data_IF_083889412519
#
_entry.id   IF_083889412519
#
_cell.length_a   1.000
_cell.length_b   1.000
_cell.length_c   1.000
_cell.angle_alpha   90.00
_cell.angle_beta   90.00
_cell.angle_gamma   90.00
#
_symmetry.space_group_name_H-M   'P 1'
#
loop_
_entity.id
_entity.type
_entity.pdbx_description
1 polymer ?
#
# COMPACT_ATOMS: atom_id res chain seq x y z
N UNK A 1 5.01 66.32 -15.69
CA UNK A 1 5.79 65.71 -15.95
C UNK A 1 5.29 64.60 -14.76
N UNK A 2 4.30 63.56 -15.06
CA UNK A 2 3.72 62.34 -13.64
C UNK A 2 4.20 60.81 -14.35
N UNK A 3 5.56 60.18 -13.89
CA UNK A 3 5.98 59.33 -14.34
C UNK A 3 5.40 57.90 -13.17
N UNK A 4 4.17 57.48 -13.99
CA UNK A 4 3.78 56.02 -13.64
C UNK A 4 4.75 54.97 -13.32
N UNK A 5 5.30 54.51 -12.08
CA UNK A 5 6.00 53.50 -11.88
C UNK A 5 4.75 51.90 -11.63
N UNK A 6 4.95 51.25 -12.85
CA UNK A 6 3.91 49.99 -13.20
C UNK A 6 4.71 49.09 -12.44
N UNK A 7 4.72 48.60 -10.93
CA UNK A 7 5.01 47.55 -10.83
C UNK A 7 4.59 46.27 -10.83
N UNK A 8 5.41 45.50 -11.55
CA UNK A 8 5.00 44.32 -11.99
C UNK A 8 5.02 42.98 -10.95
N UNK A 9 3.54 43.03 -10.34
CA UNK A 9 3.73 42.03 -9.19
C UNK A 9 4.00 40.49 -10.13
N UNK A 10 5.17 39.99 -10.29
CA UNK A 10 5.40 37.86 -10.35
C UNK A 10 4.57 37.14 -9.74
N UNK A 11 3.44 36.77 -9.74
CA UNK A 11 3.03 35.36 -9.23
C UNK A 11 3.45 34.39 -9.30
N UNK A 12 4.51 34.01 -8.71
CA UNK A 12 4.93 32.58 -8.64
C UNK A 12 4.34 31.75 -8.39
N UNK A 13 3.55 31.04 -9.31
CA UNK A 13 2.22 29.72 -9.09
C UNK A 13 3.20 28.79 -8.49
N UNK A 14 3.43 28.65 -7.32
CA UNK A 14 4.16 27.13 -6.72
C UNK A 14 3.28 25.75 -7.21
N UNK A 15 3.63 25.13 -8.08
CA UNK A 15 3.11 23.82 -8.68
C UNK A 15 3.46 23.12 -7.37
N UNK A 16 2.91 22.73 -6.64
CA UNK A 16 2.83 21.52 -5.81
C UNK A 16 3.07 20.07 -6.19
N UNK A 17 4.11 19.69 -6.62
CA UNK A 17 4.22 18.34 -7.41
C UNK A 17 3.38 17.21 -6.45
N UNK A 18 2.36 16.66 -6.94
CA UNK A 18 1.41 15.57 -6.29
C UNK A 18 2.19 14.43 -6.41
N UNK A 19 2.82 14.28 -4.67
CA UNK A 19 3.69 12.82 -4.63
C UNK A 19 2.76 11.85 -4.89
N UNK A 20 1.62 11.77 -5.14
CA UNK A 20 0.80 10.46 -5.19
C UNK A 20 0.93 9.90 -6.67
N UNK A 21 1.66 10.59 -7.88
CA UNK A 21 1.80 10.68 -9.23
C UNK A 21 2.75 9.50 -9.02
N UNK A 22 3.44 9.15 -8.47
CA UNK A 22 5.27 8.23 -8.46
C UNK A 22 4.56 6.49 -8.29
N UNK A 23 3.90 6.61 -7.41
CA UNK A 23 3.48 5.10 -6.62
C UNK A 23 2.18 4.92 -7.14
N UNK A 24 2.36 3.44 -8.00
CA UNK A 24 1.54 2.59 -8.46
C UNK A 24 1.31 1.34 -7.64
N UNK A 25 0.40 0.74 -7.86
CA UNK A 25 -0.28 -0.75 -7.66
C UNK A 25 -0.64 -1.67 -8.99
N UNK A 26 -0.02 -3.13 -8.56
CA UNK A 26 -0.50 -4.20 -9.99
C UNK A 26 -0.96 -5.18 -8.77
N UNK A 27 -1.74 -6.36 -9.33
CA UNK A 27 -1.98 -7.38 -8.92
C UNK A 27 -2.14 -7.82 -7.84
N UNK A 28 -3.37 -6.83 -7.41
CA UNK A 28 -3.30 -6.61 -5.86
C UNK A 28 -4.89 -7.56 -5.59
N UNK A 29 -4.91 -8.59 -4.41
CA UNK A 29 -5.97 -9.12 -3.94
C UNK A 29 -5.95 -9.52 -2.68
N UNK A 30 -7.02 -9.89 -2.19
CA UNK A 30 -6.99 -10.08 -0.63
C UNK A 30 -7.41 -11.36 -0.72
N UNK A 31 -6.82 -12.67 -0.02
CA UNK A 31 -7.22 -14.08 0.00
C UNK A 31 -8.54 -13.96 1.20
N UNK A 32 -9.65 -14.99 0.18
CA UNK A 32 -11.02 -15.19 1.13
C UNK A 32 -10.73 -15.49 2.31
N UNK A 33 -10.70 -15.51 3.61
CA UNK A 33 -10.51 -16.11 4.88
C UNK A 33 -11.07 -17.64 5.19
N UNK A 34 -10.50 -18.71 5.69
CA UNK A 34 -10.59 -19.44 5.40
C UNK A 34 -12.52 -19.99 6.45
N UNK A 35 -13.12 -20.57 6.55
CA UNK A 35 -14.26 -20.26 7.47
C UNK A 35 -14.13 -20.66 8.50
N UNK A 36 -14.92 -19.62 9.24
CA UNK A 36 -14.91 -19.69 10.83
C UNK A 36 -12.98 -18.46 11.34
N UNK A 37 -12.15 -18.68 10.23
CA UNK A 37 -11.57 -17.53 10.35
C UNK A 37 -11.57 -16.05 9.93
N UNK A 38 -10.97 -15.30 10.91
CA UNK A 38 -11.55 -13.79 10.87
C UNK A 38 -9.87 -13.04 10.39
N UNK A 39 -8.87 -14.26 10.31
CA UNK A 39 -7.52 -13.38 9.59
C UNK A 39 -7.10 -13.97 8.12
N UNK A 40 -6.99 -12.48 7.50
CA UNK A 40 -6.75 -13.25 5.89
C UNK A 40 -5.30 -12.67 5.65
N UNK A 41 -4.88 -12.37 4.14
CA UNK A 41 -3.92 -12.01 3.90
C UNK A 41 -4.22 -10.87 2.63
N UNK A 42 -3.09 -10.18 2.26
CA UNK A 42 -3.51 -9.34 0.99
C UNK A 42 -2.17 -8.95 0.39
N UNK A 43 -2.65 -9.37 -1.18
CA UNK A 43 -0.96 -9.14 -1.71
C UNK A 43 -1.14 -8.21 -2.78
N UNK A 44 -0.23 -7.48 -3.34
CA UNK A 44 -0.14 -6.60 -4.15
C UNK A 44 1.56 -6.40 -4.52
N UNK A 45 1.62 -5.81 -6.07
CA UNK A 45 2.56 -5.49 -6.21
C UNK A 45 2.83 -3.57 -6.44
N UNK A 46 4.05 -3.43 -5.52
CA UNK A 46 3.96 -1.98 -5.34
C UNK A 46 5.16 -1.09 -6.49
N UNK A 47 4.60 -0.26 -7.02
CA UNK A 47 6.10 0.65 -8.00
C UNK A 47 6.32 1.97 -7.68
N UNK A 48 7.66 2.25 -7.32
CA UNK A 48 7.83 3.51 -7.12
C UNK A 48 8.81 3.77 -8.80
N UNK A 49 7.91 4.87 -9.28
CA UNK A 49 8.45 5.76 -10.61
C UNK A 49 9.43 6.49 -10.15
N UNK A 50 9.16 7.19 -9.24
CA UNK A 50 10.16 8.59 -8.71
C UNK A 50 11.69 8.58 -8.58
N UNK A 51 11.88 9.98 -8.39
CA UNK A 51 13.74 9.79 -7.71
C UNK A 51 13.79 9.61 -6.61
N UNK A 52 12.95 9.06 -5.49
CA UNK A 52 13.35 9.20 -3.96
C UNK A 52 13.08 7.77 -3.40
N UNK A 53 13.77 7.44 -2.66
CA UNK A 53 13.36 5.83 -2.13
C UNK A 53 12.01 6.35 -1.03
N UNK A 54 10.91 5.33 -1.12
CA UNK A 54 10.18 5.65 -0.45
C UNK A 54 9.40 4.41 0.30
N UNK A 55 9.04 4.37 1.56
CA UNK A 55 8.45 3.24 2.68
C UNK A 55 7.25 3.19 2.95
N UNK A 56 6.58 2.34 2.61
CA UNK A 56 5.40 1.85 2.79
C UNK A 56 5.06 1.52 4.91
N UNK A 57 4.52 2.14 5.38
CA UNK A 57 4.87 2.54 6.65
C UNK A 57 3.39 1.85 7.03
N UNK A 58 2.49 2.08 6.61
CA UNK A 58 0.85 1.57 7.56
C UNK A 58 -0.30 1.34 6.14
N UNK A 59 -1.10 0.21 6.78
CA UNK A 59 -2.60 0.45 5.94
C UNK A 59 -3.31 0.60 7.06
N UNK A 60 -4.52 1.28 6.50
CA UNK A 60 -6.06 1.57 7.17
C UNK A 60 -6.71 1.05 6.33
N UNK A 61 -7.88 0.24 6.55
CA UNK A 61 -9.58 -0.21 6.00
C UNK A 61 -10.41 -0.35 6.96
N UNK A 62 -11.57 -0.21 6.67
CA UNK A 62 -12.44 0.17 6.81
C UNK A 62 -13.17 -1.67 7.04
N UNK A 63 -12.79 -2.33 6.87
CA UNK A 63 -13.04 -3.60 6.18
C UNK A 63 -12.53 -4.79 7.68
N UNK A 64 -11.65 -4.63 8.01
CA UNK A 64 -10.23 -4.88 8.91
C UNK A 64 -10.34 -4.10 10.19
N UNK A 65 -10.46 -4.68 11.70
CA UNK A 65 -10.10 -3.96 12.40
C UNK A 65 -8.99 -3.64 12.79
N UNK A 66 -7.51 -4.21 12.12
CA UNK A 66 -6.38 -3.98 12.44
C UNK A 66 -5.61 -4.74 10.96
N UNK A 67 -4.96 -3.90 10.32
CA UNK A 67 -3.91 -4.57 9.32
C UNK A 67 -1.98 -4.04 9.77
N UNK A 68 -1.54 -5.29 8.94
CA UNK A 68 -0.46 -5.41 9.65
C UNK A 68 0.62 -5.30 8.39
N UNK A 69 2.06 -5.23 7.97
CA UNK A 69 3.37 -5.73 7.43
C UNK A 69 3.74 -6.67 7.92
N UNK A 70 3.91 -7.82 6.69
CA UNK A 70 4.56 -9.26 7.76
C UNK A 70 5.52 -9.62 6.22
N UNK A 71 6.38 -10.34 6.85
CA UNK A 71 7.30 -11.66 5.81
C UNK A 71 7.23 -12.78 6.10
N UNK A 72 6.88 -14.06 5.49
CA UNK A 72 8.04 -15.30 5.69
C UNK A 72 9.55 -15.59 5.75
N UNK A 73 9.79 -15.18 7.28
CA UNK A 73 11.20 -15.90 6.68
C UNK A 73 11.83 -17.15 7.44
N UNK A 74 13.14 -17.33 6.57
CA UNK A 74 13.53 -18.63 6.89
C UNK A 74 15.02 -18.65 7.41
N UNK A 75 14.95 -19.22 9.16
CA UNK A 75 15.82 -19.11 9.62
C UNK A 75 16.43 -20.47 10.52
N UNK A 76 17.66 -20.77 10.15
CA UNK A 76 17.85 -22.64 10.91
C UNK A 76 16.65 -23.53 10.45
N UNK A 77 16.45 -23.03 8.81
CA UNK A 77 15.65 -24.74 8.54
C UNK A 77 14.19 -24.07 8.78
N UNK A 78 13.99 -23.26 9.33
CA UNK A 78 12.75 -22.98 10.05
C UNK A 78 11.62 -21.66 9.17
N UNK A 79 10.88 -21.68 8.62
CA UNK A 79 10.26 -20.57 7.82
C UNK A 79 9.08 -20.08 9.45
N UNK A 80 9.26 -18.82 9.70
CA UNK A 80 9.03 -17.74 10.63
C UNK A 80 8.25 -16.51 9.61
N UNK A 81 6.79 -16.67 10.46
CA UNK A 81 6.27 -14.97 10.38
C UNK A 81 6.38 -14.14 10.92
N UNK A 82 6.87 -13.28 10.42
CA UNK A 82 7.64 -11.50 11.62
C UNK A 82 6.79 -10.51 10.80
N UNK A 83 6.25 -9.71 11.62
CA UNK A 83 5.98 -8.52 11.86
C UNK A 83 7.02 -7.73 10.93
N UNK A 84 6.97 -6.78 10.11
CA UNK A 84 7.79 -5.46 9.77
C UNK A 84 7.26 -4.12 10.06
N UNK A 85 8.07 -3.36 10.45
CA UNK A 85 7.68 -1.77 10.70
C UNK A 85 7.56 -0.87 9.17
N UNK A 86 7.78 -1.48 8.07
CA UNK A 86 7.71 -0.78 7.13
C UNK A 86 8.62 -1.80 5.66
N UNK A 87 8.30 -1.16 4.69
CA UNK A 87 8.53 -2.00 3.21
C UNK A 87 9.19 -0.96 2.70
N UNK A 88 10.48 -0.61 2.08
CA UNK A 88 11.12 -0.43 1.41
C UNK A 88 11.30 -0.12 -0.08
N UNK A 89 10.35 0.30 -0.91
CA UNK A 89 10.26 0.75 -2.36
C UNK A 89 11.64 2.34 -2.84
N UNK A 90 12.62 1.50 -3.26
CA UNK A 90 13.68 2.22 -3.91
C UNK A 90 13.13 2.89 -5.16
N UNK A 91 13.71 4.16 -5.00
CA UNK A 91 13.44 5.11 -6.70
C UNK A 91 13.56 3.90 -7.63
N UNK A 92 12.74 4.44 -8.52
CA UNK A 92 12.49 3.54 -9.72
C UNK A 92 12.22 2.04 -10.08
N UNK A 93 12.09 0.95 -8.86
CA UNK A 93 11.54 -0.75 -8.28
C UNK A 93 10.52 -0.53 -8.61
N UNK A 94 10.62 -1.85 -7.94
CA UNK A 94 8.95 -2.76 -8.43
C UNK A 94 8.87 -3.11 -6.51
N UNK A 95 8.05 -3.50 -5.60
CA UNK A 95 8.21 -4.61 -4.87
C UNK A 95 6.69 -5.62 -4.43
N UNK A 96 6.95 -6.88 -5.02
CA UNK A 96 6.11 -7.93 -4.55
C UNK A 96 5.64 -8.31 -3.60
N UNK A 97 4.80 -8.16 -3.25
CA UNK A 97 4.03 -9.01 -1.90
C UNK A 97 3.19 -10.19 -2.65
N UNK A 98 3.66 -11.05 -2.08
CA UNK A 98 3.49 -12.12 -2.46
C UNK A 98 3.34 -13.67 -1.48
N UNK A 99 2.28 -14.90 -1.42
CA UNK A 99 2.19 -15.77 -0.68
C UNK A 99 3.69 -16.57 -0.46
N UNK A 100 4.14 -16.61 0.60
CA UNK A 100 5.43 -17.18 1.11
C UNK A 100 6.93 -15.93 1.09
N UNK A 101 6.51 -14.56 0.68
CA UNK A 101 7.03 -13.74 1.17
C UNK A 101 6.41 -12.22 2.01
N UNK A 102 6.45 -11.12 1.66
CA UNK A 102 5.96 -9.68 2.13
C UNK A 102 4.48 -9.64 2.10
N UNK A 103 3.68 -9.97 2.67
CA UNK A 103 2.06 -9.82 2.50
C UNK A 103 1.45 -8.56 3.62
N UNK A 104 0.63 -8.12 3.12
CA UNK A 104 -0.66 -7.84 4.44
C UNK A 104 -1.60 -8.62 5.27
N UNK A 105 -1.02 -8.63 6.84
CA UNK A 105 -2.17 -9.01 7.35
C UNK A 105 -3.23 -8.49 7.93
N UNK A 106 -4.38 -8.91 7.85
CA UNK A 106 -5.51 -8.44 8.08
C UNK A 106 -6.33 -9.21 8.83
N UNK A 107 -6.13 -8.33 10.10
CA UNK A 107 -7.17 -9.04 11.37
C UNK A 107 -8.78 -8.93 11.74
N UNK A 108 -9.94 -9.24 11.59
CA UNK A 108 -10.78 -9.18 12.15
C UNK A 108 -11.79 -8.46 11.43
N UNK A 109 -12.52 -9.33 10.18
CA UNK A 109 -12.85 -8.82 9.62
C UNK A 109 -14.51 -9.09 9.82
N UNK A 110 -14.58 -7.23 9.35
CA UNK A 110 -16.13 -6.59 9.70
C UNK A 110 -17.19 -6.96 9.59
N UNK A 111 -17.23 -8.23 8.12
CA UNK A 111 -18.13 -9.32 7.96
C UNK A 111 -17.60 -9.60 7.27
N UNK A 112 -18.48 -11.41 6.59
CA UNK A 112 -18.09 -12.22 6.00
C UNK A 112 -17.82 -11.42 4.41
N UNK A 113 -16.37 -11.72 3.71
CA UNK A 113 -15.63 -11.44 2.76
C UNK A 113 -16.04 -12.49 2.01
N UNK A 114 -16.94 -12.66 0.56
CA UNK A 114 -17.00 -13.09 -0.40
C UNK A 114 -16.17 -12.94 -1.80
N UNK A 115 -16.28 -14.27 -2.66
CA UNK A 115 -15.45 -14.07 -3.65
C UNK A 115 -15.89 -13.00 -4.82
N UNK A 116 -15.55 -12.14 -4.88
CA UNK A 116 -15.20 -10.81 -6.15
C UNK A 116 -15.55 -9.78 -5.13
N UNK A 117 -16.11 -9.85 -4.20
CA UNK A 117 -16.25 -7.91 -3.12
C UNK A 117 -14.94 -8.00 -3.60
N UNK A 118 -15.15 -5.97 -3.54
CA UNK A 118 -14.23 -5.29 -3.87
C UNK A 118 -13.87 -4.97 -2.08
N UNK A 119 -12.57 -4.62 -1.81
CA UNK A 119 -12.33 -3.88 -0.17
C UNK A 119 -11.51 -2.56 -0.47
N UNK A 120 -11.50 -1.88 -0.02
CA UNK A 120 -10.85 -0.67 0.31
C UNK A 120 -9.94 -0.28 1.14
N UNK A 121 -8.55 0.16 0.69
CA UNK A 121 -7.30 0.18 1.97
C UNK A 121 -7.08 1.18 1.76
N UNK A 122 -6.13 2.12 2.48
CA UNK A 122 -5.28 2.93 2.22
C UNK A 122 -4.43 2.86 2.71
N UNK A 123 -3.00 2.90 2.02
CA UNK A 123 -1.75 2.73 2.06
C UNK A 123 -1.34 4.04 2.30
N UNK A 124 -0.21 3.96 3.56
CA UNK A 124 0.56 5.23 4.11
C UNK A 124 2.40 5.26 3.80
N UNK A 125 2.76 5.99 3.68
CA UNK A 125 4.09 6.06 2.46
C UNK A 125 5.11 7.16 3.66
N UNK A 126 6.40 7.18 4.09
CA UNK A 126 7.18 7.53 4.54
C UNK A 126 7.56 9.39 3.90
N UNK A 127 7.14 9.34 3.23
CA UNK A 127 7.22 10.92 2.76
C UNK A 127 5.48 11.44 2.71
N UNK A 128 4.55 11.10 3.40
CA UNK A 128 3.56 11.24 3.97
C UNK A 128 1.93 11.09 2.42
N UNK A 129 3.02 11.02 1.88
CA UNK A 129 2.05 10.22 0.75
C UNK A 129 0.89 8.90 1.08
N UNK A 130 -0.16 9.52 0.29
CA UNK A 130 -1.36 8.05 0.79
C UNK A 130 -1.82 7.65 -0.66
N UNK A 131 -2.06 6.45 -0.59
CA UNK A 131 -2.53 5.68 -1.92
C UNK A 131 -4.09 5.22 -1.28
N UNK A 132 -5.19 5.74 -2.04
CA UNK A 132 -6.19 4.80 -1.90
C UNK A 132 -6.62 3.67 -2.92
N UNK A 133 -6.76 2.52 -2.56
CA UNK A 133 -6.96 1.69 -3.70
C UNK A 133 -8.29 0.27 -3.26
N UNK A 134 -8.74 -0.41 -4.39
CA UNK A 134 -9.87 -1.20 -3.73
C UNK A 134 -9.01 -2.61 -4.37
N UNK A 135 -8.89 -3.89 -3.46
CA UNK A 135 -8.33 -5.17 -3.92
C UNK A 135 -9.98 -6.35 -3.91
N UNK A 136 -9.75 -6.94 -4.86
CA UNK A 136 -10.93 -7.92 -5.09
C UNK A 136 -10.50 -9.09 -4.16
N UNK A 137 -11.61 -9.43 -3.36
CA UNK A 137 -11.24 -11.09 -2.51
C UNK A 137 -11.37 -12.10 -3.71
N UNK A 138 -10.06 -13.36 -3.49
CA UNK A 138 -10.29 -14.08 -4.58
C UNK A 138 -10.14 -14.86 -3.51
N UNK A 139 -10.57 -16.77 -4.33
CA UNK A 139 -10.54 -17.69 -3.79
C UNK A 139 -8.43 -18.30 -3.27
N UNK A 140 -8.40 -19.13 -2.51
CA UNK A 140 -7.70 -19.33 -2.22
C UNK A 140 -7.41 -20.71 -3.62
N UNK A 141 -5.91 -20.64 -4.04
CA UNK A 141 -5.57 -21.75 -4.87
C UNK A 141 -5.85 -23.35 -4.24
N UNK A 142 -6.28 -23.78 -4.93
CA UNK A 142 -6.44 -25.24 -4.90
C UNK A 142 -5.23 -25.52 -5.08
N UNK A 143 -4.40 -26.62 -3.88
CA UNK A 143 -3.36 -27.27 -3.88
C UNK A 143 -3.93 -28.39 -4.93
#
# INVERSE_FOLDING_TARGET
>A
MRWFVFTLLLLATQVLADSTATLTTDNGYIRQPMPGRTVTAGYLTLTNSGAKDVSLVSVTTDAFARAELHQHSHKDGMMRMEQVESIDIAAGTSVEMAPGGLHLMLFEASSELEIGQMVALQLHFSDGAQLLLTLPVKAMPKR
#
